data_IF_259760074307
#
_entry.id   IF_259760074307
#
_cell.length_a   1.000
_cell.length_b   1.000
_cell.length_c   1.000
_cell.angle_alpha   90.00
_cell.angle_beta   90.00
_cell.angle_gamma   90.00
#
_symmetry.space_group_name_H-M   'P 1'
#
loop_
_entity.id
_entity.type
_entity.pdbx_description
1 polymer ?
#
# COMPACT_ATOMS: atom_id res chain seq x y z
N UNK A 1 11.38 3.95 -35.52
CA UNK A 1 11.33 4.22 -34.48
C UNK A 1 10.06 5.07 -33.97
N UNK A 2 9.24 4.55 -33.14
CA UNK A 2 7.64 5.20 -32.95
C UNK A 2 8.70 6.16 -31.57
N UNK A 3 7.86 7.50 -31.59
CA UNK A 3 8.54 8.27 -30.22
C UNK A 3 7.02 8.55 -29.85
N UNK A 4 7.07 8.54 -28.51
CA UNK A 4 5.46 8.77 -27.65
C UNK A 4 6.18 10.00 -27.08
N UNK A 5 5.04 10.76 -26.68
CA UNK A 5 5.14 11.86 -25.93
C UNK A 5 4.79 11.93 -24.53
N UNK A 6 5.36 12.00 -23.78
CA UNK A 6 5.18 11.53 -21.70
C UNK A 6 4.97 13.28 -21.16
N UNK A 7 4.16 13.23 -20.05
CA UNK A 7 4.64 14.92 -19.48
C UNK A 7 5.26 13.96 -18.44
N UNK A 8 6.46 14.58 -17.69
CA UNK A 8 6.90 14.64 -16.86
C UNK A 8 7.45 15.92 -16.13
N UNK A 9 6.80 15.73 -14.89
CA UNK A 9 6.81 16.91 -13.93
C UNK A 9 5.88 18.24 -14.56
N UNK A 10 5.19 18.28 -15.54
CA UNK A 10 4.57 19.30 -16.17
C UNK A 10 5.15 19.65 -17.26
N UNK A 11 6.14 19.17 -17.87
CA UNK A 11 7.33 19.22 -19.30
C UNK A 11 6.46 17.83 -20.34
N UNK A 12 6.19 18.73 -21.28
CA UNK A 12 5.91 17.50 -22.57
C UNK A 12 7.58 17.22 -23.26
N UNK A 13 7.59 15.85 -22.89
CA UNK A 13 9.02 15.43 -23.51
C UNK A 13 8.75 14.27 -24.21
N UNK A 14 9.27 13.94 -25.54
CA UNK A 14 9.45 13.36 -26.71
C UNK A 14 10.49 12.53 -26.71
N UNK A 15 10.00 10.78 -25.87
CA UNK A 15 10.94 9.97 -26.06
C UNK A 15 10.44 8.51 -26.31
N UNK A 16 11.40 7.82 -26.61
CA UNK A 16 11.20 6.30 -27.28
C UNK A 16 10.02 6.05 -26.14
N UNK A 17 9.20 4.94 -27.27
CA UNK A 17 8.28 4.22 -26.53
C UNK A 17 8.98 3.09 -25.66
N UNK A 18 10.01 2.36 -25.65
CA UNK A 18 10.51 2.10 -24.42
C UNK A 18 10.06 2.03 -23.37
N UNK A 19 11.00 3.59 -23.53
CA UNK A 19 11.12 4.53 -22.12
C UNK A 19 9.58 5.01 -21.52
N UNK A 20 8.77 5.08 -22.70
CA UNK A 20 7.43 5.83 -22.30
C UNK A 20 6.51 4.32 -21.23
N UNK A 21 6.91 3.22 -22.12
CA UNK A 21 6.34 2.13 -20.92
C UNK A 21 6.42 1.54 -19.97
N UNK A 22 7.93 2.13 -20.05
CA UNK A 22 8.92 1.56 -18.76
C UNK A 22 8.40 2.67 -17.53
N UNK A 23 8.28 3.81 -17.82
CA UNK A 23 7.86 5.23 -17.17
C UNK A 23 6.08 4.89 -16.58
N UNK A 24 5.40 4.24 -17.46
CA UNK A 24 3.67 3.88 -16.94
C UNK A 24 3.97 2.78 -16.15
N UNK A 25 5.00 1.82 -16.63
CA UNK A 25 4.99 0.54 -15.44
C UNK A 25 5.85 1.23 -14.13
N UNK A 26 6.59 1.90 -14.00
CA UNK A 26 6.97 2.62 -13.02
C UNK A 26 6.24 2.88 -11.94
N UNK A 27 5.55 4.04 -12.38
CA UNK A 27 4.21 4.41 -12.20
C UNK A 27 2.87 3.66 -11.45
N UNK A 28 2.40 2.44 -12.10
CA UNK A 28 1.58 1.49 -11.88
C UNK A 28 2.29 0.71 -10.55
N UNK A 29 3.78 0.30 -10.20
CA UNK A 29 4.20 0.04 -9.42
C UNK A 29 4.21 0.48 -8.09
N UNK A 30 4.48 2.12 -7.98
CA UNK A 30 4.52 3.04 -7.19
C UNK A 30 3.23 3.27 -6.22
N UNK A 31 1.92 3.26 -7.51
CA UNK A 31 0.58 3.29 -6.77
C UNK A 31 -0.09 1.80 -6.19
N UNK A 32 0.75 0.76 -6.64
CA UNK A 32 0.47 -0.56 -6.08
C UNK A 32 1.17 -0.50 -4.47
N UNK A 33 2.19 -0.04 -4.58
CA UNK A 33 2.94 0.17 -3.26
C UNK A 33 2.30 1.13 -2.40
N UNK A 34 2.02 2.21 -3.02
CA UNK A 34 1.00 2.99 -2.04
C UNK A 34 0.01 2.28 -1.46
N UNK A 35 -0.30 1.72 -2.61
CA UNK A 35 -2.16 1.53 -1.89
C UNK A 35 -1.97 0.11 -0.74
N UNK A 36 -0.85 -0.88 -0.92
CA UNK A 36 -0.11 -1.59 -0.31
C UNK A 36 -0.23 -1.20 1.25
N UNK A 37 0.41 -0.19 1.54
CA UNK A 37 0.93 0.62 2.69
C UNK A 37 -0.48 1.01 2.96
N UNK A 38 -1.34 1.38 2.64
CA UNK A 38 -2.39 2.40 3.16
C UNK A 38 -3.08 1.29 3.72
N UNK A 39 -3.53 0.27 2.70
CA UNK A 39 -3.98 -1.00 3.15
C UNK A 39 -3.73 -1.75 4.76
N UNK A 40 -2.80 -1.84 4.76
CA UNK A 40 -1.90 -2.21 5.88
C UNK A 40 -2.11 -1.49 7.04
N UNK A 41 -1.27 -0.02 6.86
CA UNK A 41 -1.76 0.86 8.21
C UNK A 41 -3.35 0.86 8.34
N UNK A 42 -4.33 0.26 7.53
CA UNK A 42 -5.76 0.56 7.73
C UNK A 42 -5.67 -0.96 8.73
N UNK A 43 -5.44 -1.98 8.56
CA UNK A 43 -5.33 -3.18 9.11
C UNK A 43 -4.75 -3.02 10.54
N UNK A 44 -3.45 -2.68 10.65
CA UNK A 44 -2.43 -2.14 11.37
C UNK A 44 -3.37 -1.31 12.69
N UNK A 45 -3.38 -0.55 12.32
CA UNK A 45 -4.42 0.83 13.18
C UNK A 45 -5.87 0.06 13.41
N UNK A 46 -6.97 0.05 12.60
CA UNK A 46 -7.81 -0.15 12.73
C UNK A 46 -8.77 -1.59 13.98
N UNK A 47 -7.76 -2.75 13.66
CA UNK A 47 -7.44 -3.88 13.92
C UNK A 47 -6.64 -4.10 15.54
N UNK A 48 -5.76 -3.81 15.34
CA UNK A 48 -4.47 -4.24 16.29
C UNK A 48 -4.89 -2.38 16.86
N UNK A 49 -4.44 -1.16 16.96
CA UNK A 49 -4.74 -0.35 18.05
C UNK A 49 -6.30 -0.59 18.84
N UNK A 50 -7.19 -0.57 17.45
CA UNK A 50 -8.31 -0.46 18.30
C UNK A 50 -9.21 -1.67 19.10
N UNK A 51 -8.26 -2.94 18.94
CA UNK A 51 -7.95 -3.96 20.14
C UNK A 51 -7.05 -4.16 21.56
N UNK A 52 -6.61 -2.79 21.04
CA UNK A 52 -5.45 -2.95 21.70
C UNK A 52 -5.61 -2.08 23.01
N UNK A 53 -6.37 -0.90 23.07
CA UNK A 53 -7.31 0.49 23.34
C UNK A 53 -8.53 -0.47 23.67
N UNK A 54 -9.22 -0.94 23.12
CA UNK A 54 -10.63 -1.42 24.00
C UNK A 54 -10.09 -2.69 24.92
N UNK A 55 -8.79 -3.21 25.41
CA UNK A 55 -8.28 -4.39 26.31
C UNK A 55 -9.17 -5.42 25.80
N UNK A 56 -9.14 -6.11 24.69
CA UNK A 56 -9.92 -6.81 24.78
C UNK A 56 -8.93 -8.49 23.68
N UNK A 57 -7.68 -8.01 24.11
CA UNK A 57 -6.70 -8.54 23.97
C UNK A 57 -6.71 -9.73 25.61
N UNK A 58 -7.50 -10.47 25.05
CA UNK A 58 -7.63 -11.85 26.18
C UNK A 58 -6.07 -12.49 26.39
N UNK A 59 -5.33 -12.65 27.42
CA UNK A 59 -4.77 -13.06 27.98
C UNK A 59 -5.21 -14.30 27.98
N UNK A 60 -3.61 -15.45 27.20
CA UNK A 60 -4.09 -17.52 27.38
C UNK A 60 -4.57 -17.67 28.63
N UNK A 61 -3.80 -16.91 29.70
CA UNK A 61 -4.79 -17.47 31.02
C UNK A 61 -5.86 -16.85 31.63
N UNK A 62 -6.16 -15.75 31.08
CA UNK A 62 -7.92 -15.41 31.41
C UNK A 62 -9.11 -16.63 30.51
N UNK A 63 -8.40 -17.16 29.24
CA UNK A 63 -9.49 -17.99 28.18
C UNK A 63 -9.19 -19.20 28.71
N UNK A 64 -8.03 -19.92 30.03
CA UNK A 64 -8.34 -20.90 30.61
C UNK A 64 -8.92 -21.11 32.04
N UNK A 65 -9.62 -19.93 32.29
CA UNK A 65 -10.23 -19.20 33.35
C UNK A 65 -12.06 -19.81 33.43
N UNK A 66 -12.03 -19.44 32.50
CA UNK A 66 -13.15 -19.05 32.14
C UNK A 66 -14.02 -20.51 31.30
N UNK A 67 -13.25 -22.05 31.21
CA UNK A 67 -13.22 -23.15 31.21
C UNK A 67 -13.17 -24.02 31.89
N UNK A 68 -12.49 -23.95 32.99
CA UNK A 68 -12.99 -24.19 34.54
C UNK A 68 -14.20 -23.97 35.17
#
# INVERSE_FOLDING_TARGET
>A
MAKEVINVDGEEKVVREDTAKSYRGIIWALISVGAFIIIAAILFFGFGLGSLLNNDIKSPAEIEQKRQ
#
